data_IF_225964316554
#
_entry.id   IF_225964316554
#
_cell.length_a   1.000
_cell.length_b   1.000
_cell.length_c   1.000
_cell.angle_alpha   90.00
_cell.angle_beta   90.00
_cell.angle_gamma   90.00
#
_symmetry.space_group_name_H-M   'P 1'
#
loop_
_entity.id
_entity.type
_entity.pdbx_description
1 polymer ?
#
# COMPACT_ATOMS: atom_id res chain seq x y z
N UNK A 1 20.49 -4.11 19.24
CA UNK A 1 19.64 -4.94 18.18
C UNK A 1 19.26 -3.98 17.06
N UNK A 2 18.77 -4.28 16.25
CA UNK A 2 18.74 -3.85 14.69
C UNK A 2 17.40 -2.88 15.13
N UNK A 3 16.75 -1.53 14.38
CA UNK A 3 16.09 -0.48 14.06
C UNK A 3 15.88 -0.44 12.82
N UNK A 4 14.65 -0.51 12.65
CA UNK A 4 14.63 -0.16 10.89
C UNK A 4 13.54 1.18 11.51
N UNK A 5 13.65 1.82 10.82
CA UNK A 5 13.19 3.48 10.89
C UNK A 5 12.55 3.58 9.02
N UNK A 6 11.44 4.21 8.82
CA UNK A 6 10.49 4.53 7.94
C UNK A 6 9.89 6.01 8.37
N UNK A 7 10.20 6.67 7.56
CA UNK A 7 9.60 8.46 7.33
C UNK A 7 9.31 8.63 6.09
N UNK A 8 7.73 9.58 6.82
CA UNK A 8 7.14 10.63 5.81
C UNK A 8 7.56 12.00 6.16
N UNK A 9 7.37 13.20 5.83
CA UNK A 9 7.34 14.28 5.59
C UNK A 9 7.29 15.19 6.89
N UNK A 10 6.34 14.12 7.57
CA UNK A 10 5.64 14.43 8.94
C UNK A 10 5.66 13.67 10.00
N UNK A 11 6.16 12.52 10.08
CA UNK A 11 6.16 11.00 10.83
C UNK A 11 7.51 10.00 10.35
N UNK A 12 7.52 9.46 11.73
CA UNK A 12 8.82 8.61 11.71
C UNK A 12 7.63 7.08 12.62
N UNK A 13 8.00 6.19 11.93
CA UNK A 13 7.66 4.66 12.59
C UNK A 13 9.40 4.30 13.11
N UNK A 14 8.95 3.24 14.00
CA UNK A 14 10.29 3.03 13.92
C UNK A 14 10.45 1.31 14.89
N UNK A 15 10.63 0.27 13.62
CA UNK A 15 10.46 -1.26 13.87
C UNK A 15 11.68 -1.75 14.49
N UNK A 16 11.31 -2.30 15.71
CA UNK A 16 12.47 -3.16 16.33
C UNK A 16 11.67 -3.47 17.83
N UNK A 17 12.60 -4.31 18.69
CA UNK A 17 12.51 -5.29 19.52
C UNK A 17 11.72 -4.22 20.90
N UNK A 18 12.01 -3.14 21.05
CA UNK A 18 11.89 -2.65 21.94
C UNK A 18 11.00 -1.26 21.61
N UNK A 19 10.22 -1.76 20.40
CA UNK A 19 9.46 -0.64 19.74
C UNK A 19 7.96 -1.08 19.84
N UNK A 20 6.83 -0.07 20.10
CA UNK A 20 5.40 -0.54 19.39
C UNK A 20 5.27 -1.35 18.39
N UNK A 21 4.40 -1.92 18.43
CA UNK A 21 3.90 -3.10 17.33
C UNK A 21 3.75 -2.02 16.03
N UNK A 22 4.06 -2.04 14.77
CA UNK A 22 3.92 -1.48 14.09
C UNK A 22 2.65 -1.67 12.90
N UNK A 23 1.76 -1.56 13.36
CA UNK A 23 0.25 -2.20 11.89
C UNK A 23 0.89 -1.29 10.68
N UNK A 24 0.40 -2.23 9.62
CA UNK A 24 0.91 -1.89 8.26
C UNK A 24 -0.50 -1.81 7.78
N UNK A 25 -1.24 -1.01 7.00
CA UNK A 25 -2.51 -1.04 6.42
C UNK A 25 -2.21 -1.64 4.73
N UNK A 26 -2.77 -2.68 4.85
CA UNK A 26 -2.89 -3.37 3.46
C UNK A 26 -3.60 -3.02 2.34
N UNK A 27 -5.11 -1.97 2.77
CA UNK A 27 -5.87 -1.91 1.72
C UNK A 27 -5.91 -1.17 0.40
N UNK A 28 -4.79 -0.54 0.60
CA UNK A 28 -4.69 0.00 -1.28
C UNK A 28 -3.73 -1.02 -1.84
N UNK A 29 -4.25 -2.18 -2.59
CA UNK A 29 -4.43 -3.35 -3.06
C UNK A 29 -5.70 -3.36 -4.15
N UNK A 30 -5.20 -3.26 -5.68
CA UNK A 30 -6.40 -3.25 -6.54
C UNK A 30 -7.09 -4.85 -6.80
N UNK A 31 -5.88 -5.84 -5.80
CA UNK A 31 -6.35 -7.21 -6.39
C UNK A 31 -7.94 -7.66 -5.31
N UNK A 32 -8.35 -8.40 -6.34
CA UNK A 32 -9.88 -8.46 -5.88
C UNK A 32 -11.27 -7.76 -5.70
N UNK A 33 -10.49 -6.26 -5.41
CA UNK A 33 -11.01 -4.82 -5.80
C UNK A 33 -11.25 -4.60 -6.92
N UNK A 34 -12.59 -4.76 -7.85
CA UNK A 34 -12.47 -4.33 -9.13
C UNK A 34 -12.84 -2.84 -9.56
N UNK A 35 -13.36 -1.93 -8.39
CA UNK A 35 -13.43 -0.67 -8.25
C UNK A 35 -12.42 -0.37 -8.65
N UNK A 36 -11.21 -0.21 -7.52
CA UNK A 36 -10.20 0.02 -7.40
C UNK A 36 -9.37 0.03 -8.69
N UNK A 37 -9.33 -1.59 -9.01
CA UNK A 37 -8.48 -1.07 -10.44
C UNK A 37 -8.53 -0.28 -11.01
N UNK A 38 -10.38 -0.39 -11.82
CA UNK A 38 -10.53 0.43 -12.78
C UNK A 38 -10.12 1.77 -12.46
N UNK A 39 -10.61 2.30 -11.24
CA UNK A 39 -10.16 3.85 -10.69
C UNK A 39 -8.56 4.12 -11.01
N UNK A 40 -7.46 2.92 -10.87
CA UNK A 40 -6.34 3.39 -10.84
C UNK A 40 -6.17 3.58 -12.25
N UNK A 41 -6.46 2.16 -13.04
CA UNK A 41 -6.22 2.31 -14.67
C UNK A 41 -6.70 3.30 -15.11
N UNK A 42 -7.55 4.13 -14.94
CA UNK A 42 -8.28 5.62 -15.03
C UNK A 42 -7.22 6.72 -14.84
N UNK A 43 -6.60 6.62 -13.75
CA UNK A 43 -6.12 7.54 -13.32
C UNK A 43 -6.68 8.39 -12.18
N UNK A 44 -7.35 7.44 -11.50
CA UNK A 44 -8.50 8.19 -10.23
C UNK A 44 -7.85 7.77 -9.04
N UNK A 45 -7.37 8.34 -8.53
CA UNK A 45 -6.65 8.11 -6.82
C UNK A 45 -8.01 8.59 -5.73
N UNK A 46 -8.87 8.64 -6.40
CA UNK A 46 -10.27 8.72 -5.29
C UNK A 46 -10.40 7.93 -4.07
N UNK A 47 -10.54 6.85 -4.42
CA UNK A 47 -10.72 5.64 -3.34
C UNK A 47 -8.80 5.14 -2.09
N UNK A 48 -7.77 5.84 -3.30
CA UNK A 48 -6.88 5.58 -2.79
C UNK A 48 -6.39 6.98 -1.53
N UNK A 49 -7.09 7.78 -1.68
CA UNK A 49 -6.77 8.65 -0.94
C UNK A 49 -7.72 8.37 0.23
N UNK A 50 -8.87 7.86 -0.07
CA UNK A 50 -10.02 7.55 0.81
C UNK A 50 -9.01 6.63 1.98
N UNK A 51 -8.74 5.63 1.62
CA UNK A 51 -8.66 4.17 1.91
C UNK A 51 -7.39 4.24 2.79
N UNK A 52 -6.07 5.65 2.36
CA UNK A 52 -5.01 6.06 3.15
C UNK A 52 -5.36 6.62 4.36
N UNK A 53 -6.38 7.79 4.21
CA UNK A 53 -7.42 8.22 5.78
C UNK A 53 -7.50 7.42 6.63
N UNK A 54 -8.57 6.43 6.20
CA UNK A 54 -9.05 5.49 6.75
C UNK A 54 -8.26 4.79 8.02
N UNK A 55 -7.10 4.01 6.84
CA UNK A 55 -6.47 3.22 7.75
C UNK A 55 -5.17 3.99 8.52
N UNK A 56 -5.06 5.09 8.50
CA UNK A 56 -4.25 5.55 9.43
C UNK A 56 -5.41 6.28 10.57
N UNK A 57 -6.62 6.49 9.98
CA UNK A 57 -7.29 6.36 11.24
C UNK A 57 -8.19 5.25 11.99
N UNK A 58 -7.84 4.54 11.68
CA UNK A 58 -7.84 3.00 11.96
C UNK A 58 -6.83 2.34 12.81
N UNK A 59 -5.74 3.50 12.66
CA UNK A 59 -4.34 2.73 13.52
C UNK A 59 -3.18 2.52 13.03
N UNK A 60 -3.18 2.30 11.69
CA UNK A 60 -2.01 2.14 10.77
C UNK A 60 -0.66 3.15 11.04
N UNK A 61 0.03 2.89 11.19
CA UNK A 61 1.68 3.34 11.46
C UNK A 61 2.07 3.53 10.08
N UNK A 62 2.45 2.41 9.06
CA UNK A 62 2.60 2.42 7.65
C UNK A 62 1.36 1.91 7.07
N UNK A 63 1.24 2.16 5.71
CA UNK A 63 0.54 1.91 4.71
C UNK A 63 1.38 1.31 3.53
N UNK A 64 0.87 -0.17 3.42
CA UNK A 64 1.30 -0.74 2.06
C UNK A 64 0.93 -0.29 1.08
N UNK A 65 1.34 -0.16 -0.29
CA UNK A 65 0.84 0.56 -1.31
C UNK A 65 1.01 -0.42 -2.30
N UNK A 66 0.40 -1.17 -3.29
CA UNK A 66 0.38 -2.53 -3.91
C UNK A 66 -0.80 -1.39 -5.35
N UNK A 67 0.41 -1.61 -6.83
CA UNK A 67 -0.54 -0.97 -7.77
C UNK A 67 -0.30 -1.46 -9.55
N UNK A 68 0.46 -3.18 -8.63
CA UNK A 68 1.19 -3.46 -10.03
C UNK A 68 0.28 -4.84 -10.62
N UNK A 69 -1.25 -4.76 -10.09
CA UNK A 69 -1.85 -5.39 -11.23
C UNK A 69 -2.54 -4.65 -12.65
N UNK A 70 -2.95 -3.03 -12.27
CA UNK A 70 -3.56 -2.77 -12.65
C UNK A 70 -2.65 -2.30 -14.01
N UNK A 71 -1.11 -1.76 -13.99
CA UNK A 71 -0.60 -1.37 -15.02
C UNK A 71 0.34 -2.87 -15.82
N UNK A 72 -0.40 -4.04 -15.48
CA UNK A 72 0.47 -5.31 -15.71
C UNK A 72 -0.51 -6.01 -17.12
N UNK A 73 0.19 -5.38 -18.27
CA UNK A 73 -0.09 -6.39 -19.53
C UNK A 73 -0.26 -7.29 -19.86
N UNK A 74 0.57 -8.36 -18.75
CA UNK A 74 0.76 -9.45 -18.86
C UNK A 74 -0.75 -10.00 -18.55
N UNK A 75 -0.83 -10.91 -19.30
CA UNK A 75 -1.93 -11.94 -19.66
C UNK A 75 -1.70 -13.18 -18.39
N UNK A 76 -0.81 -13.32 -17.89
CA UNK A 76 -0.23 -14.43 -16.72
C UNK A 76 -0.59 -13.82 -15.48
N UNK A 77 -1.64 -13.81 -14.87
CA UNK A 77 -1.83 -13.29 -13.32
C UNK A 77 -1.06 -13.64 -12.39
N UNK A 78 0.05 -14.69 -12.69
CA UNK A 78 1.21 -15.13 -11.84
C UNK A 78 2.36 -14.59 -12.10
N UNK A 79 2.58 -13.55 -13.05
CA UNK A 79 3.64 -13.23 -13.56
C UNK A 79 3.43 -11.27 -13.33
N UNK A 80 3.47 -10.69 -11.99
CA UNK A 80 3.26 -9.54 -11.93
C UNK A 80 4.12 -8.70 -12.22
N UNK A 81 5.05 -8.85 -12.80
CA UNK A 81 6.39 -8.03 -12.89
C UNK A 81 6.96 -7.71 -14.69
N UNK A 82 6.70 -6.84 -15.32
CA UNK A 82 6.97 -6.53 -16.66
C UNK A 82 7.95 -7.56 -16.64
N UNK A 83 8.80 -7.63 -17.74
CA UNK A 83 10.33 -8.83 -17.83
C UNK A 83 10.97 -7.29 -18.24
N UNK A 84 12.16 -7.73 -17.56
CA UNK A 84 13.70 -7.08 -17.22
C UNK A 84 14.21 -6.54 -18.75
#
# INVERSE_FOLDING_TARGET
MTRTVVESKTKTAIIGFDEPFCVIGERINPTGRKKLAAELEAGDFSTVEKDALQQVACGANILDINAGVVYNSNPNPNETEPPL
#
